data_IF_516266121097
#
_entry.id   IF_516266121097
#
_cell.length_a   1.000
_cell.length_b   1.000
_cell.length_c   1.000
_cell.angle_alpha   90.00
_cell.angle_beta   90.00
_cell.angle_gamma   90.00
#
_symmetry.space_group_name_H-M   'P 1'
#
loop_
_entity.id
_entity.type
_entity.pdbx_description
1 polymer ?
#
# COMPACT_ATOMS: atom_id res chain seq x y z
N UNK A 1 53.09 -0.63 51.54
CA UNK A 1 53.27 0.21 50.24
C UNK A 1 51.99 0.10 50.01
N UNK A 2 51.58 1.27 49.99
CA UNK A 2 51.87 2.63 48.64
C UNK A 2 51.35 2.44 47.48
N UNK A 3 50.30 2.87 46.81
CA UNK A 3 49.56 4.88 46.78
C UNK A 3 48.47 4.59 45.97
N UNK A 4 47.37 5.18 46.14
CA UNK A 4 47.08 6.21 45.63
C UNK A 4 46.22 5.92 44.22
N UNK A 5 45.07 6.15 44.36
CA UNK A 5 43.82 6.86 43.28
C UNK A 5 43.09 7.94 43.78
N UNK A 6 43.98 8.90 43.86
CA UNK A 6 42.88 10.26 43.80
C UNK A 6 43.04 10.41 42.31
N UNK A 7 41.58 10.88 41.68
CA UNK A 7 40.79 11.04 40.77
C UNK A 7 39.05 11.10 41.02
N UNK A 8 39.13 12.87 41.40
CA UNK A 8 37.80 13.25 41.22
C UNK A 8 37.70 13.27 39.44
N UNK A 9 36.14 12.90 39.33
CA UNK A 9 35.89 13.82 38.14
C UNK A 9 36.16 12.72 36.71
N UNK A 10 34.62 11.32 36.64
CA UNK A 10 34.55 11.57 35.54
C UNK A 10 32.75 11.26 35.26
N UNK A 11 32.59 12.65 35.28
CA UNK A 11 31.13 12.54 33.94
C UNK A 11 31.69 11.21 33.25
N UNK A 12 31.14 10.27 33.60
CA UNK A 12 30.60 9.29 31.89
C UNK A 12 29.75 9.94 31.03
N UNK A 13 30.18 10.45 30.41
CA UNK A 13 29.68 11.33 28.99
C UNK A 13 29.46 10.52 28.11
N UNK A 14 28.60 9.67 27.90
CA UNK A 14 28.09 8.98 26.57
C UNK A 14 27.98 10.19 25.41
N UNK A 15 28.77 9.47 24.91
CA UNK A 15 29.15 10.17 23.00
C UNK A 15 27.80 10.49 22.64
N UNK A 16 27.73 11.75 22.14
CA UNK A 16 26.70 12.28 21.67
C UNK A 16 25.97 11.56 21.01
N UNK A 17 26.71 10.76 19.69
CA UNK A 17 26.47 9.88 19.09
C UNK A 17 26.58 8.65 19.65
N UNK A 18 26.19 7.84 20.71
CA UNK A 18 25.85 6.84 21.23
C UNK A 18 24.43 6.71 21.79
N UNK A 19 24.60 8.12 22.61
CA UNK A 19 22.99 8.84 23.00
C UNK A 19 22.15 8.63 21.57
N UNK A 20 22.39 9.61 20.40
CA UNK A 20 21.76 9.87 18.71
C UNK A 20 21.13 7.79 18.97
N UNK A 21 22.43 7.43 18.34
CA UNK A 21 21.75 5.93 17.52
C UNK A 21 21.53 5.40 18.56
N UNK A 22 21.57 4.95 20.13
CA UNK A 22 20.46 4.24 21.25
C UNK A 22 19.01 4.84 21.10
N UNK A 23 18.93 6.16 20.98
CA UNK A 23 17.32 7.01 21.02
C UNK A 23 16.73 7.03 19.45
N UNK A 24 17.62 6.47 18.42
CA UNK A 24 17.07 5.75 17.14
C UNK A 24 16.87 4.95 16.96
N UNK A 25 17.74 3.83 17.84
CA UNK A 25 17.00 1.97 18.04
C UNK A 25 15.96 1.99 18.72
N UNK A 26 16.08 2.62 19.59
CA UNK A 26 14.49 2.75 21.11
C UNK A 26 13.10 3.25 19.98
N UNK A 27 13.85 4.29 18.93
CA UNK A 27 12.59 5.07 18.54
C UNK A 27 11.52 3.48 17.48
N UNK A 28 12.72 2.97 16.98
CA UNK A 28 12.63 2.14 16.42
C UNK A 28 12.28 0.34 16.16
N UNK A 29 12.66 0.15 17.96
CA UNK A 29 12.05 -0.82 18.65
C UNK A 29 10.98 -0.32 18.89
N UNK A 30 10.27 0.47 19.27
CA UNK A 30 8.87 0.95 20.14
C UNK A 30 8.02 0.81 18.64
N UNK A 31 8.67 1.43 17.92
CA UNK A 31 7.52 1.16 16.72
C UNK A 31 7.23 0.07 16.08
N UNK A 32 8.35 -1.10 15.92
CA UNK A 32 8.32 -2.14 15.42
C UNK A 32 7.23 -2.95 16.72
N UNK A 33 7.26 -2.77 17.99
CA UNK A 33 6.78 -3.56 18.92
C UNK A 33 5.21 -3.01 18.74
N UNK A 34 4.72 -2.15 18.63
CA UNK A 34 3.50 -2.14 18.48
C UNK A 34 3.05 -2.17 17.13
N UNK A 35 3.71 -1.96 16.24
CA UNK A 35 2.88 -2.72 14.85
C UNK A 35 2.92 -4.27 14.97
N UNK A 36 3.92 -4.68 15.83
CA UNK A 36 3.38 -6.48 15.70
C UNK A 36 1.65 -6.45 16.66
N UNK A 37 1.29 -5.63 17.68
CA UNK A 37 0.18 -5.53 18.29
C UNK A 37 -0.57 -4.80 17.70
N UNK A 38 -0.63 -4.37 16.42
CA UNK A 38 -1.79 -3.49 15.80
C UNK A 38 -2.11 -2.40 16.53
N UNK A 39 -1.28 -1.96 17.35
CA UNK A 39 -2.15 -0.90 18.19
C UNK A 39 -1.70 0.44 17.89
N UNK A 40 -1.98 0.91 17.08
CA UNK A 40 -1.79 2.45 16.48
C UNK A 40 -2.25 3.46 17.52
N UNK A 41 -3.41 3.28 18.38
CA UNK A 41 -3.58 3.94 19.44
C UNK A 41 -2.42 3.78 20.44
N UNK A 42 -2.20 3.30 20.78
CA UNK A 42 -0.92 3.04 21.94
C UNK A 42 -0.01 3.90 21.38
N UNK A 43 0.70 4.09 20.11
CA UNK A 43 1.60 5.00 19.68
C UNK A 43 1.39 6.49 19.60
N UNK A 44 0.35 6.74 19.91
CA UNK A 44 0.16 8.64 19.89
C UNK A 44 0.62 9.03 21.08
N UNK A 45 0.71 9.09 22.08
CA UNK A 45 1.07 9.53 23.31
C UNK A 45 2.55 9.46 23.53
N UNK A 46 3.09 8.30 22.61
CA UNK A 46 5.15 8.20 22.50
C UNK A 46 5.21 9.36 21.06
N UNK A 47 4.90 9.55 20.10
CA UNK A 47 4.92 10.45 18.91
C UNK A 47 4.05 11.42 19.45
N UNK A 48 3.28 11.98 20.28
CA UNK A 48 2.84 13.46 20.79
C UNK A 48 4.53 13.64 21.68
N UNK A 49 4.63 12.98 22.16
CA UNK A 49 5.88 13.14 23.03
C UNK A 49 7.19 13.18 22.37
N UNK A 50 7.23 12.63 21.26
CA UNK A 50 8.65 13.30 20.19
C UNK A 50 8.25 14.25 19.80
N UNK A 51 6.71 14.35 19.27
CA UNK A 51 6.95 16.03 18.39
C UNK A 51 7.07 17.09 19.39
N UNK A 52 6.53 17.55 20.82
CA UNK A 52 6.81 18.16 21.70
C UNK A 52 7.91 17.96 22.25
N UNK A 53 9.18 17.26 22.29
CA UNK A 53 10.64 17.28 22.20
C UNK A 53 11.01 18.21 21.00
N UNK A 54 10.24 18.70 20.09
CA UNK A 54 11.16 19.59 19.19
C UNK A 54 12.23 18.88 18.21
N UNK A 55 12.43 17.69 18.81
CA UNK A 55 13.64 16.58 17.75
C UNK A 55 13.47 15.89 16.49
N UNK A 56 11.98 15.94 16.42
CA UNK A 56 11.83 15.18 14.99
C UNK A 56 11.70 16.37 13.90
N UNK A 57 12.40 16.13 12.82
CA UNK A 57 11.89 16.50 11.59
C UNK A 57 10.90 15.87 10.49
N UNK A 58 10.21 16.33 9.66
CA UNK A 58 9.37 16.90 8.53
C UNK A 58 9.98 15.10 7.98
N UNK A 59 11.03 14.82 7.25
CA UNK A 59 11.46 13.63 6.56
C UNK A 59 11.09 12.54 7.51
N UNK A 60 11.40 12.22 9.37
CA UNK A 60 11.09 10.97 10.17
C UNK A 60 9.49 11.22 10.31
N UNK A 61 8.67 12.33 10.47
CA UNK A 61 7.13 12.38 10.60
C UNK A 61 6.41 11.64 9.09
N UNK A 62 7.35 11.93 8.05
CA UNK A 62 6.92 11.23 6.45
C UNK A 62 7.19 10.15 6.57
N UNK A 63 8.00 9.65 7.23
CA UNK A 63 8.53 7.93 7.07
C UNK A 63 7.70 7.05 7.85
N UNK A 64 7.36 7.63 9.22
CA UNK A 64 6.13 7.32 9.99
C UNK A 64 4.79 7.05 9.37
N UNK A 65 4.28 8.00 9.20
CA UNK A 65 3.05 8.03 8.43
C UNK A 65 2.56 6.58 7.39
N UNK A 66 4.22 6.78 6.24
CA UNK A 66 3.82 6.09 4.85
C UNK A 66 4.00 4.55 5.79
N UNK A 67 4.60 4.41 6.56
CA UNK A 67 4.91 3.03 7.13
C UNK A 67 3.40 2.34 7.97
N UNK A 68 3.23 3.32 8.65
CA UNK A 68 1.41 3.12 9.39
C UNK A 68 0.77 3.06 7.86
N UNK A 69 0.67 3.87 6.75
CA UNK A 69 -0.58 3.63 5.96
C UNK A 69 -0.23 2.25 5.23
N UNK A 70 1.38 1.78 4.73
CA UNK A 70 1.26 0.61 4.14
C UNK A 70 1.04 -0.70 5.22
N UNK A 71 1.06 -0.37 6.61
CA UNK A 71 0.81 -1.70 7.69
C UNK A 71 -0.73 -1.67 8.32
N UNK A 72 -1.72 -0.76 8.33
CA UNK A 72 -2.88 0.06 8.99
C UNK A 72 -3.90 -0.07 8.07
N UNK A 73 -5.09 -0.31 8.74
CA UNK A 73 -6.42 0.02 7.61
C UNK A 73 -6.76 1.59 8.16
N UNK A 74 -7.58 1.65 6.95
CA UNK A 74 -7.82 3.33 6.02
C UNK A 74 -8.18 4.18 7.83
N UNK A 75 -9.77 3.51 8.03
CA UNK A 75 -9.82 4.05 9.44
C UNK A 75 -9.38 4.53 10.37
N UNK A 76 -8.81 3.49 10.82
CA UNK A 76 -7.74 4.00 11.89
C UNK A 76 -6.60 5.08 11.79
N UNK A 77 -6.11 4.95 10.50
CA UNK A 77 -5.00 5.90 10.45
C UNK A 77 -5.74 7.28 10.31
N UNK A 78 -7.03 7.74 10.24
CA UNK A 78 -7.52 9.11 10.10
C UNK A 78 -7.85 9.25 11.70
N UNK A 79 -8.13 8.20 12.69
CA UNK A 79 -8.39 8.63 14.04
C UNK A 79 -6.73 8.59 14.58
N UNK A 80 -6.22 7.81 13.89
CA UNK A 80 -4.82 8.16 14.73
C UNK A 80 -4.10 9.78 14.37
N UNK A 81 -3.69 10.04 12.95
CA UNK A 81 -3.69 11.48 13.04
C UNK A 81 -4.65 12.55 13.67
N UNK A 82 -6.08 12.11 14.15
CA UNK A 82 -6.79 13.64 14.73
C UNK A 82 -6.66 13.17 16.45
N UNK A 83 -5.93 11.84 16.55
CA UNK A 83 -5.39 11.98 18.29
C UNK A 83 -4.25 12.49 18.54
N UNK A 84 -3.15 12.38 17.39
CA UNK A 84 -1.74 13.27 17.58
C UNK A 84 -2.23 14.60 17.63
N UNK A 85 -3.14 15.50 16.49
CA UNK A 85 -3.61 16.70 16.25
C UNK A 85 -4.22 17.41 17.33
N UNK A 86 -4.86 16.68 18.29
CA UNK A 86 -5.34 17.34 19.01
C UNK A 86 -4.62 17.44 20.30
N UNK A 87 -4.08 16.72 21.02
CA UNK A 87 -2.76 16.75 21.46
C UNK A 87 -1.48 17.26 21.06
N UNK A 88 -1.55 17.80 20.06
CA UNK A 88 -0.22 18.74 19.29
C UNK A 88 -0.86 19.87 18.51
N UNK A 89 -1.66 20.98 19.15
CA UNK A 89 -2.34 22.01 17.95
C UNK A 89 -1.16 22.74 17.44
N UNK A 90 -0.41 22.71 17.57
CA UNK A 90 0.99 23.30 17.26
C UNK A 90 1.36 22.88 15.94
N UNK A 91 1.13 21.60 15.91
CA UNK A 91 1.51 20.72 14.51
C UNK A 91 0.38 20.58 13.62
N UNK A 92 -0.53 20.94 14.17
CA UNK A 92 -1.94 20.51 13.84
C UNK A 92 -2.38 20.69 12.14
N UNK A 93 -1.48 21.89 11.70
CA UNK A 93 -2.03 22.00 10.10
C UNK A 93 -1.22 21.37 9.37
N UNK A 94 0.35 20.85 10.17
CA UNK A 94 1.43 20.60 9.14
C UNK A 94 1.10 18.93 8.94
N UNK A 95 0.33 18.39 10.07
CA UNK A 95 -0.25 17.14 10.00
C UNK A 95 -1.32 16.65 9.07
N UNK A 96 -2.41 17.96 9.13
CA UNK A 96 -3.39 17.44 8.15
C UNK A 96 -3.27 17.85 6.52
N UNK A 97 -2.34 18.39 6.30
CA UNK A 97 -1.38 18.56 5.25
C UNK A 97 -0.77 17.12 5.24
N UNK A 98 0.15 16.53 5.61
CA UNK A 98 0.48 15.46 5.84
C UNK A 98 -0.29 14.45 5.16
N UNK A 99 -1.90 14.23 5.61
CA UNK A 99 -2.79 13.25 5.80
C UNK A 99 -3.19 13.67 4.53
N UNK A 100 -3.51 14.72 3.97
CA UNK A 100 -4.01 15.30 2.37
C UNK A 100 -3.46 14.85 1.36
N UNK A 101 -1.86 14.47 1.87
CA UNK A 101 -1.36 14.04 0.52
C UNK A 101 -0.92 12.65 0.60
N UNK A 102 -1.60 12.17 1.64
CA UNK A 102 -1.04 10.67 1.51
C UNK A 102 -2.07 10.32 1.05
N UNK A 103 -3.62 10.76 1.87
CA UNK A 103 -5.19 10.44 1.19
C UNK A 103 -4.87 10.50 -0.58
N UNK A 104 -4.74 12.18 -1.09
CA UNK A 104 -4.63 11.71 -2.45
C UNK A 104 -3.46 10.97 -3.26
N UNK A 105 -2.42 11.23 -2.87
CA UNK A 105 -1.53 9.63 -3.60
C UNK A 105 -1.63 8.22 -3.00
N UNK A 106 -2.88 7.50 -2.32
CA UNK A 106 -3.35 6.34 -2.05
C UNK A 106 -4.70 6.58 -3.19
N UNK A 107 -5.29 7.75 -3.08
CA UNK A 107 -6.35 7.93 -4.25
C UNK A 107 -5.51 7.69 -5.48
N UNK A 108 -4.61 8.36 -6.63
CA UNK A 108 -4.39 8.39 -7.50
C UNK A 108 -3.38 6.92 -7.76
N UNK A 109 -2.64 6.30 -6.73
CA UNK A 109 -2.21 4.76 -7.16
C UNK A 109 -3.67 3.86 -6.69
N UNK A 110 -4.55 4.15 -6.43
CA UNK A 110 -5.83 3.27 -6.62
C UNK A 110 -6.23 3.29 -7.91
N UNK A 111 -6.95 4.92 -8.61
CA UNK A 111 -7.39 4.86 -9.79
C UNK A 111 -5.92 4.58 -11.05
N UNK A 112 -4.79 4.43 -10.75
CA UNK A 112 -3.92 4.44 -11.98
C UNK A 112 -4.13 2.61 -11.57
N UNK A 113 -3.99 2.07 -10.90
CA UNK A 113 -4.29 0.73 -10.88
C UNK A 113 -5.11 0.13 -11.36
N UNK A 114 -6.46 0.76 -10.96
CA UNK A 114 -7.72 0.46 -11.50
C UNK A 114 -8.31 0.66 -13.01
N UNK A 115 -7.43 1.88 -13.41
CA UNK A 115 -7.57 2.06 -14.94
C UNK A 115 -6.74 0.77 -15.59
N UNK A 116 -5.57 0.60 -15.03
CA UNK A 116 -4.53 -0.27 -15.47
C UNK A 116 -5.04 -1.94 -15.85
N UNK A 117 -6.00 -2.26 -14.79
CA UNK A 117 -6.54 -3.46 -14.71
C UNK A 117 -8.03 -3.45 -15.84
N UNK A 118 -8.81 -2.27 -15.64
CA UNK A 118 -10.02 -2.21 -16.60
C UNK A 118 -9.46 -2.53 -17.83
N UNK A 119 -8.18 -2.25 -18.42
CA UNK A 119 -7.74 -1.57 -19.79
C UNK A 119 -7.13 -3.16 -19.88
N UNK A 120 -6.40 -3.99 -19.28
CA UNK A 120 -6.60 -5.03 -19.41
C UNK A 120 -7.29 -5.94 -19.68
N UNK A 121 -8.09 -6.17 -18.61
CA UNK A 121 -9.70 -6.63 -18.96
C UNK A 121 -10.24 -6.65 -19.91
N UNK A 122 -10.72 -5.69 -19.82
CA UNK A 122 -11.55 -5.05 -21.47
C UNK A 122 -10.85 -5.28 -23.04
N UNK A 123 -9.20 -5.59 -22.61
CA UNK A 123 -8.77 -5.49 -23.85
C UNK A 123 -8.74 -7.48 -24.17
N UNK A 124 -8.35 -7.91 -22.73
CA UNK A 124 -8.83 -9.62 -23.16
C UNK A 124 -10.27 -9.95 -23.44
N UNK A 125 -11.10 -9.57 -22.89
CA UNK A 125 -12.60 -9.67 -22.99
C UNK A 125 -12.96 -9.37 -24.65
N UNK A 126 -12.52 -8.17 -25.02
CA UNK A 126 -12.73 -7.42 -26.20
C UNK A 126 -12.45 -8.55 -27.16
N UNK A 127 -10.98 -9.02 -26.81
CA UNK A 127 -10.12 -9.88 -27.72
C UNK A 127 -10.85 -11.30 -27.86
N UNK A 128 -11.33 -12.04 -26.41
CA UNK A 128 -11.89 -13.24 -26.42
C UNK A 128 -13.52 -13.33 -27.58
N UNK A 129 -14.41 -12.28 -27.24
CA UNK A 129 -15.39 -11.84 -27.84
C UNK A 129 -15.15 -11.62 -29.36
N UNK A 130 -14.39 -11.07 -29.59
CA UNK A 130 -14.04 -10.88 -31.44
C UNK A 130 -13.76 -11.99 -32.12
N UNK A 131 -12.84 -12.99 -31.33
CA UNK A 131 -11.81 -14.64 -32.06
C UNK A 131 -13.33 -15.50 -31.60
N UNK A 132 -14.79 -15.16 -30.74
CA UNK A 132 -15.80 -15.92 -30.41
C UNK A 132 -17.05 -15.94 -31.57
N UNK A 133 -16.87 -14.14 -31.86
CA UNK A 133 -17.72 -13.57 -33.13
C UNK A 133 -17.38 -14.13 -34.61
N UNK A 134 -15.78 -13.66 -34.73
CA UNK A 134 -15.70 -14.01 -35.76
C UNK A 134 -15.67 -15.52 -36.71
N UNK A 135 -15.27 -16.59 -35.35
CA UNK A 135 -15.67 -17.98 -35.22
C UNK A 135 -16.78 -18.74 -35.85
N UNK A 136 -17.62 -18.10 -35.18
CA UNK A 136 -18.96 -17.65 -35.45
C UNK A 136 -19.42 -17.42 -36.82
N UNK A 137 -19.54 -16.07 -37.01
CA UNK A 137 -19.47 -15.75 -38.75
C UNK A 137 -19.05 -17.01 -39.66
N UNK A 138 -17.54 -17.01 -39.50
CA UNK A 138 -16.87 -18.52 -40.53
C UNK A 138 -17.49 -19.12 -40.98
N UNK A 139 -18.62 -19.75 -39.23
CA UNK A 139 -19.05 -21.12 -39.44
C UNK A 139 -20.31 -21.06 -39.69
N UNK A 140 -20.78 -20.05 -39.77
CA UNK A 140 -22.47 -19.75 -40.56
C UNK A 140 -22.30 -19.81 -41.75
N UNK A 141 -20.98 -18.84 -42.48
CA UNK A 141 -20.81 -19.37 -43.95
C UNK A 141 -20.29 -20.15 -44.26
N UNK A 142 -19.60 -21.01 -43.64
CA UNK A 142 -18.90 -22.53 -43.95
C UNK A 142 -19.96 -23.36 -43.99
N UNK A 143 -21.65 -23.76 -43.35
CA UNK A 143 -22.29 -24.44 -42.57
C UNK A 143 -23.29 -24.05 -44.23
N UNK A 144 -23.69 -22.50 -44.44
CA UNK A 144 -24.63 -22.05 -45.63
C UNK A 144 -24.03 -22.55 -46.73
N UNK A 145 -22.43 -22.52 -47.29
CA UNK A 145 -22.01 -23.34 -48.13
C UNK A 145 -21.59 -24.80 -48.18
N UNK A 146 -22.20 -25.65 -47.21
CA UNK A 146 -23.04 -26.77 -47.17
C UNK A 146 -21.43 -27.69 -46.76
N UNK A 147 -20.51 -26.83 -46.20
CA UNK A 147 -19.91 -27.92 -45.56
C UNK A 147 -20.19 -28.68 -43.85
N UNK A 148 -19.35 -29.69 -43.93
CA UNK A 148 -19.93 -30.68 -42.75
C UNK A 148 -19.70 -30.17 -41.61
N UNK A 149 -20.31 -30.37 -40.73
CA UNK A 149 -20.64 -29.95 -39.01
C UNK A 149 -19.00 -30.17 -38.71
N UNK A 150 -18.65 -31.53 -38.86
CA UNK A 150 -17.19 -32.26 -37.96
C UNK A 150 -16.09 -31.36 -38.42
N UNK A 151 -16.28 -31.19 -39.61
CA UNK A 151 -15.43 -29.91 -40.20
C UNK A 151 -15.12 -28.91 -39.82
N UNK A 152 -16.64 -27.98 -39.93
CA UNK A 152 -16.77 -26.55 -38.89
C UNK A 152 -15.66 -26.56 -37.65
N UNK A 153 -16.40 -27.78 -36.92
CA UNK A 153 -16.14 -27.78 -35.86
C UNK A 153 -14.36 -27.78 -35.56
N UNK A 154 -13.48 -28.87 -36.46
CA UNK A 154 -12.58 -27.94 -36.27
C UNK A 154 -11.65 -27.20 -36.65
N UNK A 155 -12.25 -26.80 -37.41
CA UNK A 155 -11.39 -25.48 -38.13
C UNK A 155 -12.04 -24.01 -37.72
N UNK A 156 -13.02 -24.17 -36.67
CA UNK A 156 -13.78 -22.42 -36.33
C UNK A 156 -13.46 -23.15 -34.59
N UNK A 157 -12.90 -24.82 -34.01
CA UNK A 157 -12.86 -24.72 -32.72
C UNK A 157 -14.15 -24.38 -31.61
N UNK A 158 -15.21 -24.09 -32.12
CA UNK A 158 -16.52 -24.05 -32.07
C UNK A 158 -16.82 -25.32 -30.86
N UNK A 159 -17.59 -25.53 -30.34
CA UNK A 159 -18.25 -26.61 -29.74
C UNK A 159 -19.53 -27.25 -30.18
N UNK A 160 -19.87 -28.50 -29.93
CA UNK A 160 -20.86 -28.96 -30.82
C UNK A 160 -22.78 -27.96 -29.98
N UNK A 161 -22.51 -27.51 -28.77
CA UNK A 161 -23.13 -26.55 -28.45
C UNK A 161 -23.01 -25.37 -29.36
N UNK A 162 -21.90 -24.98 -29.49
CA UNK A 162 -21.89 -23.32 -30.10
C UNK A 162 -22.89 -23.14 -31.25
N UNK A 163 -22.31 -24.57 -32.44
CA UNK A 163 -22.97 -25.10 -33.60
C UNK A 163 -24.71 -24.95 -33.76
N UNK A 164 -25.18 -25.63 -32.20
CA UNK A 164 -26.32 -26.11 -32.46
C UNK A 164 -26.96 -25.17 -32.43
N UNK A 165 -26.52 -23.31 -31.88
CA UNK A 165 -27.30 -22.76 -31.66
C UNK A 165 -27.42 -21.81 -32.80
N UNK A 166 -26.90 -22.28 -33.80
CA UNK A 166 -26.19 -21.38 -35.12
C UNK A 166 -27.32 -22.01 -36.30
N UNK A 167 -28.04 -23.33 -36.24
CA UNK A 167 -28.45 -24.50 -36.96
C UNK A 167 -30.30 -23.99 -37.02
N UNK A 168 -30.70 -22.86 -36.80
CA UNK A 168 -32.12 -22.54 -35.93
C UNK A 168 -32.30 -21.33 -37.24
#
# INVERSE_FOLDING_TARGET
MKSVWKYRGQSTVIPDDEIVQHRRMALLELIQKHIRQRDLMGLVEQIVSLLLTGLTNDSQIKTLFNYILQTGDAPRFSEFIRGVAERSPQHKEHLMTIADRLHEAGFQKGWLKGLQEGKQEGKQEGLIEGQRTEALRIACTMLADGIDISTVQKITRLSAEDIQGLSH
#
